data_IF_952181072639
#
_entry.id   IF_952181072639
#
_cell.length_a   1.000
_cell.length_b   1.000
_cell.length_c   1.000
_cell.angle_alpha   90.00
_cell.angle_beta   90.00
_cell.angle_gamma   90.00
#
_symmetry.space_group_name_H-M   'P 1'
#
loop_
_entity.id
_entity.type
_entity.pdbx_description
1 polymer ?
#
# COMPACT_ATOMS: atom_id res chain seq x y z
N UNK A 1 -4.93 10.88 -3.54
CA UNK A 1 -3.68 10.35 -2.49
C UNK A 1 -3.27 8.63 -2.78
N UNK A 2 -2.23 8.36 -2.61
CA UNK A 2 -1.70 7.16 -2.77
C UNK A 2 -1.00 6.30 -1.36
N UNK A 3 -2.10 5.21 -0.97
CA UNK A 3 -1.33 4.92 0.39
C UNK A 3 -1.36 3.36 0.41
N UNK A 4 -0.73 3.10 1.43
CA UNK A 4 0.32 1.78 1.58
C UNK A 4 0.19 1.35 2.98
N UNK A 5 -0.80 0.19 3.31
CA UNK A 5 -0.45 -0.17 4.97
C UNK A 5 -0.15 -1.34 4.59
N UNK A 6 1.13 -1.46 5.38
CA UNK A 6 2.41 -2.49 5.70
C UNK A 6 2.53 -2.90 7.21
N UNK A 7 3.18 -4.53 6.79
CA UNK A 7 3.86 -4.59 8.38
C UNK A 7 5.50 -4.87 8.06
N UNK A 8 5.92 -4.39 9.22
CA UNK A 8 7.65 -4.40 9.21
C UNK A 8 8.35 -5.57 8.76
N UNK A 9 7.84 -6.56 9.30
CA UNK A 9 8.46 -8.14 9.15
C UNK A 9 7.50 -9.01 8.17
N UNK A 10 6.53 -7.95 7.23
CA UNK A 10 6.27 -8.68 6.51
C UNK A 10 6.66 -9.11 5.02
N UNK A 11 6.75 -10.49 4.52
CA UNK A 11 7.86 -10.88 3.62
C UNK A 11 6.95 -10.27 2.14
N UNK A 12 5.87 -10.10 2.21
CA UNK A 12 5.21 -9.70 0.99
C UNK A 12 4.88 -7.96 0.93
N UNK A 13 5.26 -7.12 2.16
CA UNK A 13 5.41 -6.04 2.23
C UNK A 13 7.08 -5.37 1.78
N UNK A 14 8.16 -6.29 2.29
CA UNK A 14 9.43 -6.27 1.64
C UNK A 14 9.92 -6.30 0.62
N UNK A 15 8.96 -7.80 -0.80
CA UNK A 15 9.27 -7.57 -1.68
C UNK A 15 8.86 -6.01 -2.31
N UNK A 16 7.48 -5.87 -2.22
CA UNK A 16 6.73 -4.66 -2.83
C UNK A 16 7.58 -3.23 -2.23
N UNK A 17 8.30 -2.91 -1.78
CA UNK A 17 9.26 -1.64 -1.10
C UNK A 17 10.24 -1.49 -2.53
N UNK A 18 10.89 -1.98 -3.09
CA UNK A 18 11.49 -1.60 -4.02
C UNK A 18 10.92 -1.21 -5.10
N UNK A 19 9.80 -1.69 -5.70
CA UNK A 19 8.43 -1.31 -6.52
C UNK A 19 7.81 -0.09 -6.07
N UNK A 20 7.04 0.25 -4.83
CA UNK A 20 7.10 1.19 -4.45
C UNK A 20 8.13 2.58 -4.15
N UNK A 21 9.53 1.93 -3.95
CA UNK A 21 10.40 3.17 -4.41
C UNK A 21 10.45 3.51 -5.77
N UNK A 22 10.61 2.66 -6.45
CA UNK A 22 10.60 2.94 -7.96
C UNK A 22 9.30 3.39 -9.01
N UNK A 23 8.67 3.68 -8.35
CA UNK A 23 7.11 4.17 -8.35
C UNK A 23 7.38 5.62 -8.04
N UNK A 24 7.79 5.60 -7.19
CA UNK A 24 7.78 7.13 -6.45
C UNK A 24 8.86 7.66 -7.07
N UNK A 25 10.23 7.42 -7.52
CA UNK A 25 10.79 8.32 -8.79
C UNK A 25 10.43 8.32 -9.53
N UNK A 26 10.07 7.10 -10.56
CA UNK A 26 9.64 7.31 -11.90
C UNK A 26 8.59 8.28 -12.17
N UNK A 27 7.53 8.38 -11.49
CA UNK A 27 5.90 9.03 -11.68
C UNK A 27 6.38 10.25 -10.92
N UNK A 28 7.24 10.45 -9.75
CA UNK A 28 7.10 11.84 -8.98
C UNK A 28 6.16 11.69 -8.48
N UNK A 29 5.08 10.88 -7.60
CA UNK A 29 4.07 10.49 -6.95
C UNK A 29 4.39 9.92 -5.53
N UNK A 30 3.83 10.51 -4.74
CA UNK A 30 4.29 9.96 -2.94
C UNK A 30 3.24 8.98 -2.56
N UNK A 31 3.89 7.98 -2.07
CA UNK A 31 2.58 7.04 -1.56
C UNK A 31 3.26 6.95 -0.12
N UNK A 32 1.82 7.12 0.85
CA UNK A 32 1.96 7.45 2.06
C UNK A 32 2.01 5.89 2.49
N UNK A 33 3.03 5.77 3.88
CA UNK A 33 2.85 4.60 3.95
C UNK A 33 2.67 4.04 5.49
N UNK A 34 2.00 3.07 6.14
CA UNK A 34 1.79 3.30 7.47
C UNK A 34 1.75 1.70 7.75
N UNK A 35 2.88 1.43 9.07
CA UNK A 35 2.75 -0.03 9.23
C UNK A 35 2.18 0.24 10.68
N UNK A 36 1.40 -1.21 10.79
CA UNK A 36 0.51 -1.38 11.34
C UNK A 36 0.67 -2.73 12.39
N UNK A 37 1.84 -3.05 12.14
CA UNK A 37 2.07 -4.29 13.50
C UNK A 37 2.46 -3.83 14.97
N UNK A 38 3.28 -2.71 14.72
CA UNK A 38 3.87 -1.65 15.77
C UNK A 38 3.37 -0.73 15.95
N UNK A 39 1.95 -0.20 15.48
CA UNK A 39 1.68 0.75 15.54
C UNK A 39 0.19 0.70 15.52
N UNK A 40 -0.55 0.63 16.90
CA UNK A 40 -1.92 0.54 17.05
C UNK A 40 -2.75 1.57 16.13
N UNK A 41 -2.90 2.85 15.89
CA UNK A 41 -3.42 4.39 15.72
C UNK A 41 -3.45 4.31 13.73
N UNK A 42 -2.60 3.33 13.57
CA UNK A 42 -2.20 3.39 11.85
C UNK A 42 -2.97 2.15 11.67
N UNK A 43 -3.14 0.83 12.47
CA UNK A 43 -3.74 0.11 12.38
C UNK A 43 -5.19 0.28 12.63
N UNK A 44 -5.74 1.02 13.26
CA UNK A 44 -7.16 1.85 13.29
C UNK A 44 -7.30 2.33 12.11
N UNK A 45 -6.46 3.33 11.63
CA UNK A 45 -6.63 4.19 10.23
C UNK A 45 -7.25 2.77 9.04
N UNK A 46 -6.12 1.36 8.94
CA UNK A 46 -6.93 0.74 8.00
C UNK A 46 -8.30 0.60 8.22
N UNK A 47 -8.70 0.34 8.78
CA UNK A 47 -10.02 0.02 9.32
C UNK A 47 -10.63 1.22 8.36
N UNK A 48 -10.50 2.39 8.17
CA UNK A 48 -11.25 3.48 7.50
C UNK A 48 -10.94 3.35 6.13
N UNK A 49 -10.59 2.07 5.25
CA UNK A 49 -9.95 1.95 4.33
C UNK A 49 -10.48 0.71 3.66
N UNK A 50 -10.05 -0.12 4.35
CA UNK A 50 -10.06 -1.82 4.28
C UNK A 50 -11.63 -2.23 4.73
N UNK A 51 -12.54 -2.18 3.89
CA UNK A 51 -13.96 -2.08 4.49
C UNK A 51 -14.40 -3.66 3.86
N UNK A 52 -13.46 -4.56 4.15
CA UNK A 52 -14.00 -5.72 3.45
C UNK A 52 -13.08 -6.13 1.91
N UNK A 53 -11.70 -5.56 1.77
CA UNK A 53 -11.56 -5.44 0.74
C UNK A 53 -10.07 -6.23 0.82
N UNK A 54 -9.29 -6.11 1.60
CA UNK A 54 -7.56 -7.18 1.77
C UNK A 54 -8.21 -8.01 3.21
N UNK A 55 -7.92 -7.47 4.00
CA UNK A 55 -8.09 -8.07 5.83
C UNK A 55 -6.31 -7.81 5.97
N UNK A 56 -5.42 -7.63 5.31
CA UNK A 56 -4.26 -7.79 5.72
C UNK A 56 -3.09 -7.00 5.08
N UNK A 57 -1.94 -7.38 4.73
CA UNK A 57 -0.87 -6.56 4.36
C UNK A 57 -0.09 -6.92 3.27
N UNK A 58 0.68 -6.68 2.45
CA UNK A 58 0.73 -5.00 2.03
C UNK A 58 -0.77 -5.01 1.45
N UNK A 59 -1.31 -3.50 1.81
CA UNK A 59 -2.54 -3.28 1.19
C UNK A 59 -2.42 -2.00 0.75
N UNK A 60 -2.68 -1.61 -0.51
CA UNK A 60 -2.54 -0.65 -1.27
C UNK A 60 -4.30 0.44 -1.21
N UNK A 61 -3.96 1.34 -0.99
CA UNK A 61 -5.67 2.16 -1.54
C UNK A 61 -5.23 3.43 -2.61
N UNK A 62 -5.84 3.65 -3.25
CA UNK A 62 -5.90 4.99 -4.48
C UNK A 62 -7.62 5.80 -3.83
N UNK A 63 -7.03 6.80 -2.97
CA UNK A 63 -8.06 7.63 -2.50
C UNK A 63 -9.11 8.00 -3.83
N UNK A 64 -8.60 8.39 -4.96
CA UNK A 64 -8.73 9.18 -5.95
C UNK A 64 -9.76 8.88 -6.40
N UNK A 65 -9.01 7.30 -6.90
CA UNK A 65 -9.74 6.21 -7.74
C UNK A 65 -10.48 5.04 -7.54
N UNK A 66 -10.27 4.97 -5.99
CA UNK A 66 -10.67 3.77 -5.39
C UNK A 66 -10.35 2.72 -5.39
N UNK A 67 -9.27 2.40 -6.73
CA UNK A 67 -8.62 1.35 -6.72
C UNK A 67 -7.88 0.77 -5.63
N UNK A 68 -7.70 -0.29 -5.42
CA UNK A 68 -6.73 -1.01 -4.55
C UNK A 68 -5.83 -2.24 -5.00
N UNK A 69 -4.78 -2.89 -3.86
CA UNK A 69 -4.53 -4.03 -4.52
C UNK A 69 -3.78 -4.43 -3.13
N UNK A 70 -4.44 -6.03 -2.56
CA UNK A 70 -4.40 -6.77 -1.51
C UNK A 70 -3.27 -7.50 -2.04
N UNK A 71 -2.33 -8.14 -1.21
CA UNK A 71 -0.59 -8.74 -1.56
C UNK A 71 0.13 -7.94 -2.56
N UNK A 72 1.46 -8.72 -2.68
CA UNK A 72 2.21 -8.46 -3.76
C UNK A 72 2.08 -8.10 -4.88
N UNK A 73 2.26 -7.71 -6.03
CA UNK A 73 1.67 -7.64 -7.20
C UNK A 73 3.16 -6.85 -8.08
N UNK A 74 2.60 -7.21 -9.70
CA UNK A 74 3.83 -7.02 -10.28
C UNK A 74 4.13 -5.01 -10.37
N UNK A 75 5.35 -4.59 -11.50
CA UNK A 75 5.22 -3.24 -11.09
C UNK A 75 4.00 -2.96 -11.76
N UNK A 76 3.77 -3.04 -12.92
CA UNK A 76 2.96 -2.64 -14.20
C UNK A 76 1.92 -2.20 -13.17
N UNK A 77 0.82 -3.37 -12.75
CA UNK A 77 -0.02 -3.30 -11.73
C UNK A 77 0.16 -2.03 -10.67
N UNK A 78 1.30 -2.39 -10.47
CA UNK A 78 1.59 -1.30 -9.10
C UNK A 78 1.38 0.47 -9.96
N UNK A 79 1.80 0.90 -11.23
CA UNK A 79 2.08 1.87 -11.73
C UNK A 79 0.51 1.61 -12.17
N UNK A 80 0.01 1.20 -12.58
CA UNK A 80 -1.64 1.30 -12.79
C UNK A 80 -2.63 2.00 -12.13
N UNK A 81 -2.50 1.19 -10.44
CA UNK A 81 -2.98 1.73 -9.75
C UNK A 81 -2.71 3.27 -9.45
N UNK A 82 -1.28 3.50 -9.68
CA UNK A 82 -1.08 5.05 -8.94
C UNK A 82 -1.75 5.86 -10.17
N UNK A 83 -2.07 5.55 -10.84
CA UNK A 83 -2.57 6.97 -12.34
C UNK A 83 -4.41 6.78 -11.78
#
# INVERSE_FOLDING_TARGET
>A
MLIEFYGTECPHCIRMKPLVERLEKEKGVVVEKYEMWHNEENAEKMNQYDTGLCGGVPFFFNTDTKAFICGSTSYEELKKWAT
#
